data_IF_582431121632
#
_entry.id   IF_582431121632
#
_cell.length_a   1.000
_cell.length_b   1.000
_cell.length_c   1.000
_cell.angle_alpha   90.00
_cell.angle_beta   90.00
_cell.angle_gamma   90.00
#
_symmetry.space_group_name_H-M   'P 1'
#
loop_
_entity.id
_entity.type
_entity.pdbx_description
1 polymer ?
#
# COMPACT_ATOMS: atom_id res chain seq x y z
N UNK A 1 16.55 -0.35 -12.92
CA UNK A 1 15.69 0.26 -12.33
C UNK A 1 14.90 -0.37 -11.34
N UNK A 2 15.30 0.48 -9.81
CA UNK A 2 14.78 0.05 -8.74
C UNK A 2 13.07 -0.11 -8.70
N UNK A 3 12.71 -1.39 -8.40
CA UNK A 3 11.53 -1.43 -8.11
C UNK A 3 10.81 -1.07 -7.23
N UNK A 4 9.30 0.53 -7.35
CA UNK A 4 8.88 1.11 -6.11
C UNK A 4 7.86 -0.15 -5.39
N UNK A 5 8.30 -0.32 -4.25
CA UNK A 5 7.51 -1.21 -3.51
C UNK A 5 6.62 -0.02 -2.87
N UNK A 6 5.11 -0.60 -3.25
CA UNK A 6 3.99 0.03 -2.85
C UNK A 6 3.35 -0.43 -1.48
N UNK A 7 4.00 -2.08 -0.89
CA UNK A 7 3.27 -2.57 0.24
C UNK A 7 3.41 -1.43 1.36
N UNK A 8 4.31 -0.56 1.61
CA UNK A 8 4.03 0.83 2.72
C UNK A 8 3.20 1.36 2.75
N UNK A 9 2.63 1.76 1.71
CA UNK A 9 1.17 2.73 1.17
C UNK A 9 -0.23 2.22 1.95
N UNK A 10 0.11 0.62 1.70
CA UNK A 10 -1.34 -0.03 2.06
C UNK A 10 -1.02 -0.32 3.73
N UNK A 11 -0.02 -0.80 4.42
CA UNK A 11 0.27 -0.29 5.24
C UNK A 11 1.43 0.43 6.31
N UNK A 12 1.00 1.70 6.45
CA UNK A 12 2.13 2.67 6.95
C UNK A 12 2.64 1.82 8.11
N UNK A 13 2.10 1.18 9.13
CA UNK A 13 2.67 1.06 10.66
C UNK A 13 3.22 -0.52 10.02
N UNK A 14 3.50 -0.63 8.90
CA UNK A 14 4.57 -2.37 8.90
C UNK A 14 5.66 -2.36 8.23
N UNK A 15 6.75 -1.17 8.30
CA UNK A 15 7.84 -1.01 7.80
C UNK A 15 9.02 -0.05 8.45
N UNK A 16 9.96 -0.95 8.65
CA UNK A 16 11.27 -1.10 8.65
C UNK A 16 11.87 -0.93 6.97
N UNK A 17 12.01 -0.26 6.38
CA UNK A 17 12.41 -0.23 5.03
C UNK A 17 13.66 -1.55 4.56
N UNK A 18 12.69 -2.17 3.31
CA UNK A 18 13.98 -2.81 2.75
C UNK A 18 13.60 -1.60 1.31
N UNK A 19 14.52 -0.96 1.33
CA UNK A 19 14.79 0.03 -0.01
C UNK A 19 16.13 -0.20 -0.52
N UNK A 20 16.91 -1.50 -0.40
CA UNK A 20 17.76 -1.83 -1.57
C UNK A 20 17.12 -2.33 -2.12
N UNK A 21 17.82 -1.94 -3.48
CA UNK A 21 17.73 -2.65 -4.97
C UNK A 21 18.48 -3.87 -4.70
N UNK A 22 18.88 -4.34 -4.00
CA UNK A 22 19.33 -5.81 -3.63
C UNK A 22 18.60 -6.57 -2.47
N UNK A 23 17.65 -7.11 -2.87
CA UNK A 23 16.95 -8.03 -1.90
C UNK A 23 17.63 -9.72 -2.59
N UNK A 24 18.31 -10.25 -1.60
CA UNK A 24 18.47 -11.48 -1.63
C UNK A 24 17.58 -12.39 -2.05
N UNK A 25 17.05 -13.22 -2.32
CA UNK A 25 15.72 -14.30 -2.73
C UNK A 25 15.31 -15.13 -1.87
N UNK A 26 16.18 -14.86 -0.66
CA UNK A 26 15.72 -15.25 0.82
C UNK A 26 14.77 -14.32 1.59
N UNK A 27 15.34 -12.96 1.34
CA UNK A 27 14.56 -12.01 1.93
C UNK A 27 13.37 -11.87 0.73
N UNK A 28 13.23 -11.95 0.04
CA UNK A 28 12.15 -11.71 -1.14
C UNK A 28 11.27 -12.82 -0.50
N UNK A 29 11.70 -14.00 -0.31
CA UNK A 29 10.85 -15.03 0.19
C UNK A 29 10.12 -15.04 1.41
N UNK A 30 11.00 -14.68 2.44
CA UNK A 30 10.91 -14.07 4.32
C UNK A 30 9.88 -13.37 4.10
N UNK A 31 9.74 -12.33 3.37
CA UNK A 31 8.87 -11.03 3.02
C UNK A 31 7.60 -11.66 2.71
N UNK A 32 7.65 -12.45 1.47
CA UNK A 32 6.06 -13.29 1.44
C UNK A 32 5.10 -14.42 2.06
N UNK A 33 6.37 -14.61 2.60
CA UNK A 33 5.99 -15.76 3.44
C UNK A 33 5.47 -15.11 4.66
N UNK A 34 5.83 -13.89 5.33
CA UNK A 34 5.62 -12.99 6.17
C UNK A 34 3.90 -12.46 5.49
N UNK A 35 3.52 -11.68 4.92
CA UNK A 35 2.58 -11.14 4.15
C UNK A 35 1.53 -12.33 3.75
N UNK A 36 2.16 -13.43 3.30
CA UNK A 36 0.72 -14.57 3.56
C UNK A 36 0.38 -15.00 4.62
N UNK A 37 1.27 -15.28 5.86
CA UNK A 37 0.58 -14.81 7.58
C UNK A 37 0.01 -14.34 7.76
N UNK A 38 0.23 -12.37 7.61
CA UNK A 38 -0.73 -11.74 7.80
C UNK A 38 -1.97 -11.42 7.17
N UNK A 39 -1.97 -11.50 5.81
CA UNK A 39 -3.23 -11.63 5.03
C UNK A 39 -3.75 -13.03 4.86
N UNK A 40 -3.53 -13.84 4.86
CA UNK A 40 -3.72 -15.16 4.24
C UNK A 40 -3.30 -14.89 2.73
N UNK A 41 -3.79 -16.58 2.16
CA UNK A 41 -2.63 -16.54 0.92
C UNK A 41 -3.84 -16.07 0.17
N UNK A 42 -4.85 -16.01 -0.06
CA UNK A 42 -6.07 -15.60 -1.12
C UNK A 42 -5.95 -14.12 -0.97
N UNK A 43 -5.95 -13.46 0.24
CA UNK A 43 -5.76 -11.63 -0.24
C UNK A 43 -4.26 -11.38 -0.52
N UNK A 44 -3.20 -12.30 0.05
CA UNK A 44 -2.01 -12.59 -0.66
C UNK A 44 -1.75 -12.20 -2.36
N UNK A 45 -2.97 -13.13 -2.73
CA UNK A 45 -2.72 -13.53 -4.17
C UNK A 45 -3.29 -11.89 -4.88
N UNK A 46 -4.34 -11.37 -4.74
CA UNK A 46 -5.02 -10.34 -5.12
C UNK A 46 -3.95 -9.14 -4.72
N UNK A 47 -3.38 -8.92 -3.85
CA UNK A 47 -2.02 -8.07 -3.33
C UNK A 47 -1.11 -8.24 -5.01
N UNK A 48 -0.63 -9.41 -4.81
CA UNK A 48 0.35 -9.37 -5.38
C UNK A 48 -0.05 -8.91 -7.45
N UNK A 49 -1.21 -9.55 -7.39
CA UNK A 49 -2.01 -9.26 -8.94
C UNK A 49 -1.83 -7.29 -9.12
N UNK A 50 -2.52 -7.19 -7.66
CA UNK A 50 -2.46 -5.42 -7.74
C UNK A 50 -1.49 -4.80 -8.12
N UNK A 51 0.08 -5.46 -7.58
CA UNK A 51 1.27 -5.20 -7.96
C UNK A 51 1.96 -5.37 -9.03
N UNK A 52 1.68 -6.19 -9.65
CA UNK A 52 1.82 -7.03 -10.57
C UNK A 52 1.30 -5.89 -11.59
N UNK A 53 -0.25 -5.33 -11.53
CA UNK A 53 -0.89 -4.51 -12.21
C UNK A 53 -0.33 -2.72 -12.22
N UNK A 54 0.08 -2.43 -11.25
CA UNK A 54 1.02 -1.31 -11.07
C UNK A 54 2.07 -1.25 -11.59
N UNK A 55 2.65 -2.51 -11.93
CA UNK A 55 4.29 -2.65 -12.52
C UNK A 55 4.27 -2.63 -13.92
N UNK A 56 3.22 -3.24 -14.38
CA UNK A 56 2.65 -3.12 -15.81
C UNK A 56 1.71 -1.38 -16.40
N UNK A 57 1.16 -1.00 -15.76
CA UNK A 57 1.10 0.54 -15.78
C UNK A 57 1.24 1.54 -15.32
N UNK A 58 2.50 1.07 -14.53
CA UNK A 58 3.77 2.04 -14.27
C UNK A 58 4.35 2.63 -16.19
N UNK A 59 4.17 3.93 -15.88
CA UNK A 59 4.67 4.68 -16.96
C UNK A 59 6.14 5.03 -16.34
N UNK A 60 7.37 4.57 -17.45
CA UNK A 60 8.52 4.62 -16.17
C UNK A 60 9.16 5.86 -16.31
N UNK A 61 8.07 7.12 -16.55
CA UNK A 61 8.13 8.04 -15.74
C UNK A 61 8.16 8.00 -14.30
N UNK A 62 9.32 8.88 -13.50
CA UNK A 62 9.76 8.64 -12.19
C UNK A 62 8.95 9.69 -11.44
N UNK A 63 7.88 10.46 -12.06
CA UNK A 63 7.27 11.80 -11.93
C UNK A 63 5.72 11.63 -11.12
N UNK A 64 5.29 10.77 -12.67
CA UNK A 64 4.29 10.11 -12.31
C UNK A 64 4.10 9.07 -11.08
N UNK A 65 5.17 8.57 -11.25
CA UNK A 65 5.34 7.36 -9.83
C UNK A 65 5.27 8.14 -8.50
N UNK A 66 6.72 8.79 -8.55
CA UNK A 66 6.36 10.07 -7.17
C UNK A 66 4.95 10.68 -6.56
N UNK A 67 4.38 11.14 -7.55
CA UNK A 67 2.95 12.05 -7.11
C UNK A 67 1.90 11.04 -6.79
N UNK A 68 1.91 9.74 -7.81
CA UNK A 68 0.98 8.41 -7.45
C UNK A 68 1.70 8.12 -6.14
N UNK A 69 2.39 8.16 -5.11
CA UNK A 69 2.80 7.69 -4.32
C UNK A 69 2.25 8.61 -3.23
N UNK A 70 2.73 9.53 -3.32
CA UNK A 70 2.18 10.79 -2.20
C UNK A 70 0.91 10.71 -2.50
N UNK A 71 0.16 10.77 -3.95
CA UNK A 71 -1.43 10.73 -3.39
C UNK A 71 -2.23 9.49 -2.37
N UNK A 72 -1.25 7.94 -2.98
CA UNK A 72 -1.97 7.18 -1.70
C UNK A 72 -1.69 7.28 -0.25
N UNK A 73 -0.51 7.81 0.07
CA UNK A 73 0.43 8.14 1.40
C UNK A 73 -0.78 8.94 2.33
N UNK A 74 -1.73 9.98 1.41
CA UNK A 74 -2.50 10.91 2.07
C UNK A 74 -4.28 10.00 1.74
N UNK A 75 -4.32 9.13 0.84
CA UNK A 75 -5.30 8.29 1.15
C UNK A 75 -5.52 7.43 1.99
N UNK A 76 -4.24 6.88 2.80
CA UNK A 76 -4.54 5.63 3.53
C UNK A 76 -5.79 6.08 4.71
N UNK A 77 -5.35 7.11 5.43
CA UNK A 77 -5.96 7.68 6.99
C UNK A 77 -7.25 7.66 6.97
N UNK A 78 -8.10 7.43 5.67
CA UNK A 78 -9.08 7.89 5.57
C UNK A 78 -10.55 7.22 5.93
N UNK A 79 -10.29 5.77 6.00
CA UNK A 79 -11.39 4.72 5.96
C UNK A 79 -11.38 3.44 7.31
N UNK A 80 -10.22 3.70 7.77
CA UNK A 80 -10.10 2.29 8.60
C UNK A 80 -10.60 2.81 10.33
N UNK A 81 -10.77 4.14 10.24
CA UNK A 81 -11.41 4.39 11.61
C UNK A 81 -13.15 4.71 12.31
N UNK A 82 -13.82 4.78 11.06
CA UNK A 82 -15.09 5.15 11.79
C UNK A 82 -15.96 4.61 11.47
N UNK A 83 -16.95 3.16 11.67
CA UNK A 83 -17.98 2.87 11.40
C UNK A 83 -19.34 3.91 12.00
N UNK A 84 -18.71 5.19 12.32
CA UNK A 84 -19.78 5.67 12.82
C UNK A 84 -19.97 7.09 12.08
N UNK A 85 -21.77 7.36 11.84
CA UNK A 85 -21.99 8.79 10.81
C UNK A 85 -21.66 10.06 11.59
N UNK A 86 -20.53 10.51 12.45
CA UNK A 86 -20.67 11.32 13.47
C UNK A 86 -19.58 11.93 12.61
N UNK A 87 -20.20 12.97 11.82
CA UNK A 87 -19.46 13.70 10.45
C UNK A 87 -18.60 14.76 10.70
N UNK A 88 -18.63 15.60 11.64
CA UNK A 88 -18.39 16.96 11.92
C UNK A 88 -16.82 17.46 12.18
N UNK A 89 -16.78 16.51 13.23
CA UNK A 89 -15.10 17.76 13.62
C UNK A 89 -14.33 16.68 13.39
N UNK A 90 -14.15 15.15 12.66
CA UNK A 90 -12.92 14.49 12.37
C UNK A 90 -12.52 14.95 10.85
N UNK A 91 -13.89 15.13 9.98
CA UNK A 91 -13.70 15.92 8.68
C UNK A 91 -13.08 17.22 8.06
N UNK A 92 -13.22 17.99 9.44
CA UNK A 92 -12.53 19.56 9.40
C UNK A 92 -11.26 19.20 10.01
N UNK A 93 -10.93 18.58 10.91
CA UNK A 93 -9.59 18.17 10.95
C UNK A 93 -8.34 17.20 10.09
N UNK A 94 -9.34 16.81 8.89
CA UNK A 94 -9.08 16.09 8.03
C UNK A 94 -8.67 17.09 6.56
N UNK A 95 -9.77 17.88 6.77
CA UNK A 95 -9.53 19.27 5.24
C UNK A 95 -8.05 19.72 5.21
N UNK A 96 -7.23 19.25 5.38
CA UNK A 96 -5.97 19.93 5.60
C UNK A 96 -5.41 19.13 4.19
N UNK A 97 -5.48 17.63 4.76
CA UNK A 97 -5.37 16.37 4.19
C UNK A 97 -5.69 16.33 2.68
N UNK A 98 -7.25 16.13 2.87
CA UNK A 98 -7.83 16.03 1.46
C UNK A 98 -7.13 17.61 0.78
N UNK A 99 -7.24 18.52 0.96
CA UNK A 99 -6.75 19.39 0.35
C UNK A 99 -5.79 19.35 -0.21
N UNK A 100 -4.32 18.83 0.51
CA UNK A 100 -3.23 18.48 -0.11
C UNK A 100 -3.47 17.31 -1.06
N UNK A 101 -3.97 16.11 -0.75
CA UNK A 101 -4.21 15.23 -1.88
C UNK A 101 -4.66 15.76 -2.73
N UNK A 102 -5.96 16.70 -2.97
CA UNK A 102 -6.33 17.16 -4.35
C UNK A 102 -5.32 18.14 -4.91
N UNK A 103 -4.49 18.82 -4.60
CA UNK A 103 -3.45 19.64 -5.06
C UNK A 103 -2.20 18.31 -5.62
N UNK A 104 -1.99 17.58 -5.39
CA UNK A 104 -1.11 16.35 -5.50
C UNK A 104 -2.21 15.76 -6.97
N UNK A 105 -2.89 15.54 -6.53
CA UNK A 105 -4.09 14.94 -7.87
C UNK A 105 -4.05 15.88 -9.00
N UNK A 106 -4.34 17.26 -8.62
CA UNK A 106 -3.95 18.39 -9.61
C UNK A 106 -3.11 17.95 -10.64
N UNK A 107 -1.60 18.45 -9.63
CA UNK A 107 -0.38 18.49 -10.14
C UNK A 107 0.01 17.34 -11.15
N UNK A 108 -0.52 15.99 -10.42
CA UNK A 108 -0.42 14.98 -11.80
C UNK A 108 -1.04 15.46 -12.94
N UNK A 109 -2.35 15.06 -12.71
CA UNK A 109 -3.25 15.70 -13.84
C UNK A 109 -2.84 16.95 -15.38
N UNK A 110 -2.56 17.97 -14.45
CA UNK A 110 -1.59 18.83 -15.38
C UNK A 110 -0.26 18.25 -15.89
N UNK A 111 0.73 17.48 -14.89
CA UNK A 111 2.00 16.94 -15.55
C UNK A 111 1.47 16.13 -16.98
N UNK A 112 0.63 15.39 -16.27
CA UNK A 112 -0.04 13.92 -17.32
C UNK A 112 -0.57 14.51 -18.75
N UNK A 113 -1.17 15.69 -19.00
CA UNK A 113 -1.77 16.46 -19.57
C UNK A 113 -0.79 16.81 -20.43
N UNK A 114 0.28 17.78 -20.27
CA UNK A 114 1.35 18.26 -20.36
C UNK A 114 2.51 17.28 -21.52
N UNK A 115 2.49 16.20 -20.84
CA UNK A 115 3.36 15.18 -20.86
C UNK A 115 3.15 14.19 -21.85
N UNK A 116 2.00 13.86 -22.28
CA UNK A 116 0.79 12.97 -22.72
C UNK A 116 0.40 13.11 -23.99
N UNK A 117 -0.77 14.62 -23.03
CA UNK A 117 -1.64 15.04 -24.47
C UNK A 117 -3.00 13.83 -23.34
N UNK A 118 -4.08 14.57 -24.25
CA UNK A 118 -5.50 14.33 -23.79
C UNK A 118 -5.54 12.85 -23.15
N UNK A 119 -5.23 11.94 -24.85
CA UNK A 119 -5.88 10.62 -24.90
C UNK A 119 -5.00 10.35 -24.12
N UNK A 120 -3.38 9.82 -24.17
CA UNK A 120 -2.47 9.08 -23.23
C UNK A 120 -2.65 9.63 -21.71
N UNK A 121 -3.13 11.15 -21.12
CA UNK A 121 -2.97 11.18 -19.80
C UNK A 121 -4.40 10.72 -19.55
N UNK A 122 -5.98 10.18 -20.62
CA UNK A 122 -6.71 9.53 -19.94
C UNK A 122 -6.40 8.46 -19.35
N UNK A 123 -5.58 7.47 -20.28
CA UNK A 123 -5.32 6.03 -20.17
C UNK A 123 -4.51 6.06 -18.97
N UNK A 124 -3.71 6.50 -18.75
CA UNK A 124 -2.81 6.58 -17.82
C UNK A 124 -3.28 6.97 -16.53
N UNK A 125 -4.10 7.90 -16.41
CA UNK A 125 -5.05 8.24 -15.36
C UNK A 125 -6.06 7.16 -14.77
N UNK A 126 -6.50 6.59 -15.60
CA UNK A 126 -7.42 5.78 -15.69
C UNK A 126 -7.06 4.28 -14.94
N UNK A 127 -5.23 3.79 -15.55
CA UNK A 127 -5.11 2.78 -15.22
C UNK A 127 -4.59 2.59 -13.60
N UNK A 128 -3.98 4.21 -12.95
CA UNK A 128 -3.79 4.62 -11.91
C UNK A 128 -4.85 4.49 -11.07
N UNK A 129 -5.80 4.72 -11.32
CA UNK A 129 -7.04 4.74 -10.55
C UNK A 129 -7.63 3.26 -10.24
N UNK A 130 -7.39 2.28 -11.52
CA UNK A 130 -7.44 1.31 -11.47
C UNK A 130 -6.93 0.55 -10.28
N UNK A 131 -5.54 0.49 -10.13
CA UNK A 131 -4.40 0.29 -9.33
C UNK A 131 -4.85 0.49 -7.61
N UNK A 132 -5.20 1.80 -7.67
CA UNK A 132 -5.69 2.52 -6.56
C UNK A 132 -6.68 1.49 -5.70
N UNK A 133 -7.75 1.83 -6.83
CA UNK A 133 -8.90 0.61 -6.41
C UNK A 133 -8.80 -0.71 -5.68
N UNK A 134 -7.91 -1.47 -6.38
CA UNK A 134 -7.87 -2.57 -6.28
C UNK A 134 -6.54 -2.71 -4.76
N UNK A 135 -6.22 -1.61 -4.94
CA UNK A 135 -5.26 -1.61 -3.25
C UNK A 135 -6.27 -1.59 -2.12
N UNK A 136 -7.24 -0.43 -2.40
CA UNK A 136 -8.18 0.01 -1.72
C UNK A 136 -8.87 -1.38 -1.31
N UNK A 137 -9.64 -2.05 -2.24
CA UNK A 137 -10.28 -3.24 -1.73
C UNK A 137 -9.18 -4.32 -0.91
N UNK A 138 -7.98 -4.61 -1.10
CA UNK A 138 -7.02 -5.84 -0.88
C UNK A 138 -6.95 -4.90 0.83
N UNK A 139 -6.70 -4.17 0.82
CA UNK A 139 -6.20 -3.19 2.01
C UNK A 139 -7.44 -3.39 3.12
N UNK A 140 -8.72 -3.23 2.84
CA UNK A 140 -10.04 -3.19 3.85
C UNK A 140 -10.38 -4.78 3.83
N UNK A 141 -10.00 -5.71 2.81
CA UNK A 141 -9.85 -7.07 3.02
C UNK A 141 -9.26 -7.70 4.38
N UNK A 142 -7.86 -7.37 4.15
CA UNK A 142 -6.47 -7.58 5.07
C UNK A 142 -7.40 -6.62 6.30
N UNK A 143 -7.65 -5.29 6.63
CA UNK A 143 -8.20 -4.61 7.61
C UNK A 143 -9.05 -5.64 8.23
N UNK A 144 -10.10 -5.58 7.51
CA UNK A 144 -11.37 -7.03 7.96
C UNK A 144 -11.07 -8.32 8.36
N UNK A 145 -9.89 -8.84 8.06
CA UNK A 145 -9.78 -10.04 8.56
C UNK A 145 -8.81 -9.99 9.80
N UNK A 146 -7.73 -8.46 9.74
CA UNK A 146 -7.24 -8.36 11.09
C UNK A 146 -8.12 -7.92 12.42
N UNK A 147 -9.04 -7.40 11.74
CA UNK A 147 -10.50 -6.62 12.71
C UNK A 147 -11.15 -8.42 13.36
N UNK A 148 -11.65 -9.07 12.35
CA UNK A 148 -12.45 -10.30 13.00
C UNK A 148 -11.44 -11.59 14.00
N UNK A 149 -9.92 -11.42 13.47
CA UNK A 149 -9.66 -12.21 13.56
C UNK A 149 -8.93 -11.86 15.21
N UNK A 150 -9.98 -11.99 16.66
CA UNK A 150 -9.65 -11.83 17.90
C UNK A 150 -7.95 -12.49 18.21
N UNK A 151 -7.76 -13.20 17.26
CA UNK A 151 -6.47 -14.12 17.23
C UNK A 151 -5.37 -13.57 16.74
N UNK A 152 -4.80 -12.17 16.77
CA UNK A 152 -3.56 -11.60 16.48
C UNK A 152 -2.65 -11.62 17.80
N UNK A 153 -3.32 -11.91 18.89
CA UNK A 153 -2.32 -12.29 20.21
C UNK A 153 -1.32 -13.67 19.88
N UNK A 154 -2.30 -14.38 19.88
CA UNK A 154 -1.77 -15.85 19.21
C UNK A 154 -0.30 -15.76 17.88
N UNK A 155 -0.69 -14.87 17.38
CA UNK A 155 0.23 -15.05 15.86
C UNK A 155 1.10 -14.22 16.44
N UNK A 156 1.00 -13.12 17.50
CA UNK A 156 2.12 -12.27 17.91
C UNK A 156 3.25 -12.83 18.84
N UNK A 157 2.33 -13.53 19.80
CA UNK A 157 2.73 -14.68 20.61
C UNK A 157 3.72 -15.87 19.94
N UNK A 158 3.48 -16.09 18.36
CA UNK A 158 3.88 -17.31 17.79
C UNK A 158 5.36 -16.73 16.89
N UNK A 159 4.92 -15.60 16.65
CA UNK A 159 5.95 -15.04 16.13
C UNK A 159 7.42 -14.50 16.98
N UNK A 160 7.10 -13.91 18.29
CA UNK A 160 7.84 -13.54 19.42
C UNK A 160 8.89 -15.39 19.53
N UNK A 161 7.45 -16.67 19.62
CA UNK A 161 8.35 -17.87 19.98
C UNK A 161 9.47 -17.96 19.16
N UNK A 162 8.93 -18.22 17.59
CA UNK A 162 9.98 -18.14 16.67
C UNK A 162 11.31 -17.21 16.18
N UNK A 163 10.54 -16.22 16.62
CA UNK A 163 12.19 -15.49 16.66
C UNK A 163 13.28 -15.88 17.92
N UNK A 164 12.57 -16.10 19.13
CA UNK A 164 13.04 -16.53 20.38
C UNK A 164 13.82 -18.05 20.03
N UNK A 165 13.53 -18.91 19.25
CA UNK A 165 13.43 -20.08 19.46
C UNK A 165 15.58 -20.01 18.15
N UNK A 166 15.44 -19.27 16.79
CA UNK A 166 16.83 -19.24 16.31
C UNK A 166 17.51 -18.23 16.77
N UNK A 167 17.31 -17.73 18.04
CA UNK A 167 18.75 -17.17 18.38
C UNK A 167 19.28 -17.87 19.76
N UNK A 168 18.39 -19.22 19.78
CA UNK A 168 19.04 -20.12 21.19
C UNK A 168 19.50 -21.29 20.31
N UNK A 169 19.48 -21.43 19.12
CA UNK A 169 20.10 -22.23 18.03
C UNK A 169 21.29 -22.27 17.60
N UNK A 170 21.78 -20.75 17.87
CA UNK A 170 22.97 -20.49 17.08
C UNK A 170 23.98 -20.23 18.78
N UNK A 171 23.53 -20.70 19.77
CA UNK A 171 24.90 -20.63 20.78
C UNK A 171 25.48 -21.93 20.91
#
# INVERSE_FOLDING_TARGET
LCKTNIRPLIFPNLHELNQTCFAEPWQVNAYNKTWQLVCGIQLYEEFDKAERMAEKSWTTDPIVTRLFVIILFFSTPLHYHDDSPTSTKILNKKQGVLQTQNAYVTLLWKYLTYRYGSEGSIRIYLNLVHVYMKMQQVGYGVYTQLRTQKGLFPTHETLNKLVTLDINDTQ
#
